data_IF_049538494670
#
_entry.id   IF_049538494670
#
_cell.length_a   1.000
_cell.length_b   1.000
_cell.length_c   1.000
_cell.angle_alpha   90.00
_cell.angle_beta   90.00
_cell.angle_gamma   90.00
#
_symmetry.space_group_name_H-M   'P 1'
#
loop_
_entity.id
_entity.type
_entity.pdbx_description
1 polymer ?
#
# COMPACT_ATOMS: atom_id res chain seq x y z
N UNK A 1 11.02 -2.29 24.35
CA UNK A 1 9.53 -2.80 23.96
C UNK A 1 9.05 -2.14 22.85
N UNK A 2 8.90 -3.05 21.96
CA UNK A 2 8.62 -2.94 20.52
C UNK A 2 7.21 -2.09 20.46
N UNK A 3 7.13 -0.81 19.98
CA UNK A 3 6.64 -0.03 19.67
C UNK A 3 5.52 0.19 17.78
N UNK A 4 4.52 -1.38 18.13
CA UNK A 4 4.13 -1.68 16.80
C UNK A 4 3.62 -0.68 15.98
N UNK A 5 2.91 0.20 16.96
CA UNK A 5 1.94 1.26 16.04
C UNK A 5 3.00 2.34 15.35
N UNK A 6 3.87 2.57 16.04
CA UNK A 6 5.14 3.03 15.53
C UNK A 6 5.48 2.64 14.18
N UNK A 7 5.79 1.38 14.28
CA UNK A 7 6.34 0.56 13.43
C UNK A 7 5.44 0.47 12.29
N UNK A 8 4.15 0.26 12.40
CA UNK A 8 3.08 0.01 11.22
C UNK A 8 3.21 1.82 10.47
N UNK A 9 3.12 2.74 11.13
CA UNK A 9 2.83 4.30 10.39
C UNK A 9 4.48 4.26 10.30
N UNK A 10 5.52 3.98 10.09
CA UNK A 10 6.69 4.19 9.29
C UNK A 10 6.74 3.16 8.10
N UNK A 11 6.35 2.09 8.14
CA UNK A 11 6.48 1.30 7.24
C UNK A 11 4.97 1.76 5.81
N UNK A 12 3.67 1.89 6.59
CA UNK A 12 2.55 3.15 5.61
C UNK A 12 3.70 4.08 5.14
N UNK A 13 4.23 5.00 5.72
CA UNK A 13 5.02 6.09 5.28
C UNK A 13 5.84 6.19 3.91
N UNK A 14 6.44 5.28 4.37
CA UNK A 14 7.55 4.36 3.35
C UNK A 14 6.87 3.47 1.76
N UNK A 15 5.52 3.67 1.96
CA UNK A 15 5.04 2.57 0.98
C UNK A 15 4.04 4.07 0.22
N UNK A 16 3.92 4.87 1.11
CA UNK A 16 3.21 5.82 0.77
C UNK A 16 3.99 7.38 0.06
N UNK A 17 5.18 7.25 0.61
CA UNK A 17 6.19 7.88 -0.12
C UNK A 17 6.90 6.93 -1.72
N UNK A 18 6.51 5.84 -1.94
CA UNK A 18 6.54 5.34 -3.39
C UNK A 18 5.70 5.35 -3.50
N UNK A 19 4.42 5.26 -3.86
CA UNK A 19 3.59 5.43 -4.40
C UNK A 19 3.21 6.87 -4.74
N UNK A 20 3.71 7.81 -4.06
CA UNK A 20 3.76 9.16 -4.24
C UNK A 20 4.56 9.35 -5.50
N UNK A 21 5.93 8.58 -5.73
CA UNK A 21 6.90 8.95 -6.45
C UNK A 21 6.76 8.01 -7.93
N UNK A 22 5.24 7.51 -8.22
CA UNK A 22 5.62 6.15 -8.89
C UNK A 22 4.88 7.14 -10.64
N UNK A 23 3.94 8.69 -10.18
CA UNK A 23 3.59 9.18 -10.57
C UNK A 23 4.16 10.89 -11.19
N UNK A 24 4.24 11.30 -12.17
CA UNK A 24 4.39 12.63 -12.07
C UNK A 24 3.24 13.71 -12.42
N UNK A 25 1.71 12.89 -12.79
CA UNK A 25 0.61 13.27 -13.17
C UNK A 25 -0.53 13.84 -12.07
N UNK A 26 -1.03 15.39 -12.20
CA UNK A 26 -2.07 15.81 -11.18
C UNK A 26 -2.97 14.78 -11.13
N UNK A 27 -3.60 14.31 -10.06
CA UNK A 27 -4.39 13.36 -9.34
C UNK A 27 -5.24 14.14 -8.29
N UNK A 28 -6.54 13.97 -8.05
CA UNK A 28 -7.43 14.01 -6.57
C UNK A 28 -7.27 13.10 -6.22
N UNK A 29 -6.89 11.79 -6.23
CA UNK A 29 -6.52 10.76 -6.06
C UNK A 29 -5.62 9.75 -6.32
N UNK A 30 -4.57 9.07 -5.60
CA UNK A 30 -3.58 8.18 -6.15
C UNK A 30 -3.63 6.97 -5.15
N UNK A 31 -4.17 5.52 -5.60
CA UNK A 31 -4.22 4.90 -5.21
C UNK A 31 -3.63 3.32 -5.35
N UNK A 32 -3.12 2.70 -4.56
CA UNK A 32 -2.36 1.37 -4.85
C UNK A 32 -3.30 -0.05 -4.22
N UNK A 33 -3.61 -0.77 -4.86
CA UNK A 33 -4.20 -1.63 -3.92
C UNK A 33 -3.32 -3.10 -4.06
N UNK A 34 -3.13 -3.56 -3.04
CA UNK A 34 -2.43 -5.13 -2.30
C UNK A 34 -2.86 -5.53 -1.72
N UNK A 35 -3.21 -6.84 -3.21
CA UNK A 35 -3.38 -8.28 -2.26
C UNK A 35 -2.26 -9.64 -2.23
N UNK A 36 -2.26 -10.00 -1.05
CA UNK A 36 -1.17 -11.02 -0.79
C UNK A 36 -1.89 -12.10 -1.47
N UNK A 37 -1.17 -13.13 -1.86
CA UNK A 37 -1.11 -14.59 -2.48
C UNK A 37 -0.27 -15.38 -1.67
N UNK A 38 -1.27 -15.94 -0.94
CA UNK A 38 -0.78 -16.83 0.27
C UNK A 38 -0.43 -17.96 -0.05
N UNK A 39 -0.67 -18.37 -1.44
CA UNK A 39 -0.33 -19.92 -2.37
C UNK A 39 1.01 -19.75 -3.16
N UNK A 40 1.68 -18.42 -3.15
CA UNK A 40 3.39 -18.17 -4.04
C UNK A 40 3.88 -17.32 -2.90
N UNK A 41 3.12 -17.08 -2.03
CA UNK A 41 3.89 -16.17 -1.19
C UNK A 41 4.29 -14.66 -1.92
N UNK A 42 3.35 -14.53 -2.39
CA UNK A 42 3.70 -13.14 -3.53
C UNK A 42 2.58 -11.83 -2.90
N UNK A 43 3.00 -10.98 -3.74
CA UNK A 43 1.99 -9.40 -3.06
C UNK A 43 1.48 -8.88 -4.49
N UNK A 44 0.53 -9.42 -5.27
CA UNK A 44 -0.24 -8.19 -6.39
C UNK A 44 -0.22 -7.16 -5.70
N UNK A 45 -0.16 -6.15 -7.48
CA UNK A 45 -0.30 -4.53 -7.06
C UNK A 45 -1.24 -4.28 -8.43
N UNK A 46 -1.99 -3.03 -7.98
CA UNK A 46 -2.74 -2.71 -8.92
C UNK A 46 -2.64 -0.99 -8.37
N UNK A 47 -1.90 -0.46 -9.47
CA UNK A 47 -2.24 1.11 -9.33
C UNK A 47 -3.25 2.01 -9.94
N UNK A 48 -3.55 3.18 -9.72
CA UNK A 48 -4.99 3.88 -10.19
C UNK A 48 -4.62 5.64 -9.38
N UNK A 49 -4.98 6.01 -10.55
CA UNK A 49 -4.72 7.84 -10.30
C UNK A 49 -6.59 8.31 -10.99
N UNK A 50 -7.10 9.07 -9.81
CA UNK A 50 -8.52 9.46 -10.18
C UNK A 50 -7.94 11.29 -10.68
N UNK A 51 -8.75 11.69 -11.82
CA UNK A 51 -8.34 12.38 -12.31
C UNK A 51 -9.22 13.68 -12.79
N UNK A 52 -10.44 15.20 -12.59
CA UNK A 52 -11.22 15.36 -13.53
C UNK A 52 -12.43 13.98 -13.43
N UNK A 53 -12.51 13.41 -12.34
CA UNK A 53 -13.44 12.31 -12.22
C UNK A 53 -13.13 11.04 -13.04
N UNK A 54 -12.29 11.06 -13.46
CA UNK A 54 -11.93 9.55 -14.41
C UNK A 54 -10.94 8.69 -13.25
N UNK A 55 -11.09 7.35 -13.79
CA UNK A 55 -10.30 6.49 -13.22
C UNK A 55 -8.76 5.94 -14.03
N UNK A 56 -7.79 5.81 -13.89
CA UNK A 56 -6.62 5.40 -15.04
C UNK A 56 -6.37 4.16 -13.96
N UNK A 57 -6.10 3.20 -14.71
CA UNK A 57 -5.11 2.43 -14.36
C UNK A 57 -3.67 2.30 -15.28
N UNK A 58 -2.63 2.09 -14.14
CA UNK A 58 -1.58 2.24 -14.71
C UNK A 58 -0.60 0.92 -14.45
N UNK A 59 0.42 0.91 -15.26
CA UNK A 59 2.07 0.11 -14.27
C UNK A 59 2.85 1.08 -13.66
N UNK A 60 3.70 0.57 -12.71
CA UNK A 60 4.39 1.02 -12.13
C UNK A 60 5.40 1.08 -12.58
N UNK A 61 6.27 2.17 -12.53
CA UNK A 61 7.52 2.32 -12.57
C UNK A 61 8.30 1.49 -12.78
N UNK A 62 9.60 0.94 -13.33
CA UNK A 62 10.52 0.00 -13.24
C UNK A 62 11.50 0.26 -11.71
N UNK A 63 11.45 -1.02 -11.15
CA UNK A 63 11.99 -0.81 -9.78
C UNK A 63 11.49 -0.73 -8.53
N UNK A 64 10.05 -0.21 -8.27
CA UNK A 64 8.80 0.16 -7.76
C UNK A 64 9.08 -1.32 -6.73
N UNK A 65 8.57 -2.77 -7.54
CA UNK A 65 8.35 -3.20 -6.88
C UNK A 65 8.70 -4.73 -6.05
N UNK A 66 10.15 -4.36 -6.26
CA UNK A 66 10.74 -5.30 -5.36
C UNK A 66 10.93 -4.83 -3.74
N UNK A 67 11.10 -3.28 -3.63
CA UNK A 67 11.14 -2.33 -2.18
C UNK A 67 9.37 -2.64 -2.06
N UNK A 68 8.48 -2.85 -2.92
CA UNK A 68 7.33 -2.71 -2.34
C UNK A 68 6.84 -4.35 -1.35
N UNK A 69 7.63 -4.86 -2.15
CA UNK A 69 7.02 -6.05 -1.95
C UNK A 69 7.71 -6.51 -0.49
N UNK A 70 8.98 -6.22 -0.33
CA UNK A 70 9.37 -6.04 0.93
C UNK A 70 8.87 -5.75 2.36
N UNK A 71 8.21 -4.78 1.90
CA UNK A 71 7.67 -3.64 2.95
C UNK A 71 6.38 -3.95 3.18
N UNK A 72 5.49 -4.84 2.46
CA UNK A 72 4.07 -5.18 2.45
C UNK A 72 4.53 -6.56 3.20
N UNK A 73 5.25 -7.32 3.09
CA UNK A 73 5.72 -8.70 4.04
C UNK A 73 5.72 -7.89 5.37
N UNK A 74 6.90 -6.86 5.53
CA UNK A 74 7.19 -6.57 7.18
C UNK A 74 6.11 -5.42 7.83
N UNK A 75 4.98 -5.02 6.62
CA UNK A 75 3.89 -4.64 7.65
C UNK A 75 2.67 -5.85 8.00
N UNK A 76 2.54 -6.40 6.97
CA UNK A 76 1.84 -7.99 7.60
C UNK A 76 2.51 -8.39 8.86
N UNK A 77 4.02 -8.52 8.87
CA UNK A 77 4.07 -9.40 9.99
C UNK A 77 4.16 -8.54 11.05
N UNK A 78 4.52 -7.29 11.14
CA UNK A 78 4.33 -6.56 12.41
C UNK A 78 2.56 -6.02 12.92
N UNK A 79 1.97 -6.32 12.02
CA UNK A 79 0.61 -6.32 12.15
C UNK A 79 -0.17 -7.34 12.57
N UNK A 80 0.14 -9.03 12.03
CA UNK A 80 0.01 -10.14 12.94
C UNK A 80 0.72 -10.03 14.10
N UNK A 81 1.73 -9.69 14.56
CA UNK A 81 2.65 -9.53 15.71
C UNK A 81 1.83 -8.30 16.58
N UNK A 82 1.09 -7.21 16.29
CA UNK A 82 0.74 -6.70 17.28
C UNK A 82 -1.27 -7.00 17.72
N UNK A 83 -1.90 -7.33 16.53
CA UNK A 83 -3.32 -7.75 16.74
C UNK A 83 -3.54 -9.13 16.65
N UNK A 84 -2.85 -10.19 16.11
CA UNK A 84 -3.10 -11.45 15.99
C UNK A 84 -3.96 -11.59 14.77
N UNK A 85 -4.02 -10.47 13.90
CA UNK A 85 -4.92 -10.40 12.20
C UNK A 85 -3.75 -10.32 11.43
N UNK A 86 -4.08 -11.43 10.51
CA UNK A 86 -3.21 -11.39 9.20
C UNK A 86 -4.35 -10.81 8.07
N UNK A 87 -4.06 -9.68 7.55
CA UNK A 87 -4.71 -8.83 6.59
C UNK A 87 -4.90 -10.12 4.91
N UNK A 88 -5.62 -10.01 4.32
CA UNK A 88 -5.71 -10.55 2.80
C UNK A 88 -5.04 -9.57 1.82
N UNK A 89 -5.77 -8.48 2.21
CA UNK A 89 -5.44 -7.12 1.37
C UNK A 89 -5.41 -6.15 1.12
N UNK A 90 -4.82 -4.96 1.25
CA UNK A 90 -5.26 -3.39 1.68
C UNK A 90 -5.27 -2.66 0.46
N UNK A 91 -5.77 -1.13 0.59
CA UNK A 91 -5.52 -0.07 -0.27
C UNK A 91 -4.68 1.07 0.58
N UNK A 92 -4.01 1.39 -0.21
CA UNK A 92 -3.25 3.10 0.18
C UNK A 92 -3.49 3.66 -0.98
N UNK A 93 -4.37 5.12 -0.07
CA UNK A 93 -4.50 6.14 -0.94
C UNK A 93 -4.12 6.88 -0.31
N UNK A 94 -3.56 7.76 -1.63
CA UNK A 94 -2.86 9.54 -0.98
C UNK A 94 -4.35 10.59 -1.79
N UNK A 95 -4.57 11.35 -1.07
CA UNK A 95 -5.86 12.35 -1.30
C UNK A 95 -4.94 13.71 -1.92
N UNK A 96 -5.46 14.49 -2.69
CA UNK A 96 -4.89 15.99 -2.84
C UNK A 96 -4.14 16.72 -1.47
N UNK A 97 -5.00 16.39 -0.76
CA UNK A 97 -3.96 16.75 0.69
C UNK A 97 -3.20 16.49 0.97
N UNK A 98 -2.17 15.33 0.20
CA UNK A 98 -1.22 14.81 0.56
C UNK A 98 -1.44 14.12 1.82
N UNK A 99 -2.71 13.80 2.59
CA UNK A 99 -2.67 12.44 3.44
C UNK A 99 -3.22 11.03 3.07
N UNK A 100 -2.44 10.14 3.65
CA UNK A 100 -2.48 9.08 3.23
C UNK A 100 -3.47 8.32 3.73
N UNK A 101 -4.48 7.44 3.31
CA UNK A 101 -5.18 6.38 4.08
C UNK A 101 -5.04 5.02 3.61
N UNK A 102 -5.29 4.10 4.53
CA UNK A 102 -5.55 2.84 4.71
C UNK A 102 -6.68 2.10 4.79
N UNK A 103 -6.88 1.20 4.04
CA UNK A 103 -7.89 0.11 4.34
C UNK A 103 -7.76 -0.99 4.16
N UNK A 104 -7.45 -1.83 5.45
CA UNK A 104 -7.43 -3.80 5.56
C UNK A 104 -8.36 -4.54 5.21
N UNK A 105 -8.31 -5.39 4.48
CA UNK A 105 -9.47 -6.40 4.37
C UNK A 105 -9.00 -7.67 4.97
N UNK A 106 -9.36 -8.29 6.05
CA UNK A 106 -9.23 -9.85 6.45
C UNK A 106 -10.30 -11.02 5.80
N UNK A 107 -9.61 -12.45 5.71
CA UNK A 107 -9.98 -13.46 5.29
C UNK A 107 -10.98 -13.41 5.80
N UNK A 108 -12.74 -13.82 5.70
CA UNK A 108 -13.35 -14.39 5.95
C UNK A 108 -13.70 -15.67 6.81
#
# INVERSE_FOLDING_TARGET
MINYIEKQSKLLEKLANILFNTTDVEYDALWCEYECDDEFNTIDTALFYKTDGKVVNFAAPVGVSSKNLDLCQELRAVMKAHTGGEWSSFTLTLGKDGKAHTKFEYPS
#
